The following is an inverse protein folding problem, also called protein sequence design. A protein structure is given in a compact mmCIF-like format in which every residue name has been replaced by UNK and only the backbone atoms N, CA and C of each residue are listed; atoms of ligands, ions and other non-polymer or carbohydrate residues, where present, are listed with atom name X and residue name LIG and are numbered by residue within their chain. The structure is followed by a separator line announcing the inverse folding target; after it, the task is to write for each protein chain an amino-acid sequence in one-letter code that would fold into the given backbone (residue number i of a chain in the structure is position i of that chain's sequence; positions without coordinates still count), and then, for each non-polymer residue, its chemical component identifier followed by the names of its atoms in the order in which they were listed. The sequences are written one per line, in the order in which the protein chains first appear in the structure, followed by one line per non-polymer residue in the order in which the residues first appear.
data_IF_906412023647
#
_entry.id   IF_906412023647
#
_cell.length_a   1.000
_cell.length_b   1.000
_cell.length_c   1.000
_cell.angle_alpha   90.00
_cell.angle_beta   90.00
_cell.angle_gamma   90.00
#
_symmetry.space_group_name_H-M   'P 1'
#
loop_
_entity.id
_entity.type
_entity.pdbx_description
1 polymer ?
#
# COMPACT_ATOMS: atom_id res chain seq x y z
N UNK A 1 42.40 48.48 22.83
CA UNK A 1 42.46 46.85 22.42
C UNK A 1 41.58 45.62 22.53
N UNK A 2 40.68 45.96 23.20
CA UNK A 2 39.28 45.24 23.40
C UNK A 2 38.33 44.97 22.36
N UNK A 3 38.49 45.88 21.66
CA UNK A 3 37.04 45.78 20.63
C UNK A 3 37.76 44.44 19.13
N UNK A 4 39.32 44.47 19.09
CA UNK A 4 39.47 43.74 17.99
C UNK A 4 38.83 42.01 18.61
N UNK A 5 39.20 42.14 19.79
CA UNK A 5 39.12 40.53 20.75
C UNK A 5 37.37 39.96 20.33
N UNK A 6 36.67 40.89 20.33
CA UNK A 6 34.84 40.67 20.49
C UNK A 6 34.87 40.90 18.90
N UNK A 7 35.20 41.62 18.07
CA UNK A 7 34.90 40.91 16.77
C UNK A 7 35.13 40.16 16.27
N UNK A 8 36.97 39.38 16.60
CA UNK A 8 37.31 37.99 16.31
C UNK A 8 36.30 37.03 16.53
N UNK A 9 36.06 36.81 18.05
CA UNK A 9 35.08 35.92 19.02
C UNK A 9 33.97 35.73 18.23
N UNK A 10 33.52 37.19 17.84
CA UNK A 10 32.19 37.11 16.88
C UNK A 10 32.14 36.62 15.82
N UNK A 11 33.23 36.13 14.78
CA UNK A 11 33.43 35.58 13.36
C UNK A 11 33.32 34.20 13.73
N UNK A 12 34.00 33.85 14.61
CA UNK A 12 34.04 32.17 15.00
C UNK A 12 33.03 31.77 15.50
N UNK A 13 32.17 32.05 15.55
CA UNK A 13 30.34 31.17 15.63
C UNK A 13 29.45 31.23 15.22
N UNK A 14 29.90 31.91 13.88
CA UNK A 14 28.91 31.82 12.55
C UNK A 14 28.95 30.37 11.97
N UNK A 15 29.36 29.70 11.86
CA UNK A 15 29.51 27.90 10.53
C UNK A 15 28.51 27.18 11.22
N UNK A 16 28.09 27.26 12.96
CA UNK A 16 27.46 25.93 13.67
C UNK A 16 25.99 26.10 13.29
N UNK A 17 25.05 26.78 12.56
CA UNK A 17 23.55 26.63 12.39
C UNK A 17 23.40 25.92 10.64
N UNK A 18 24.02 25.67 10.08
CA UNK A 18 23.76 25.12 8.03
C UNK A 18 24.25 23.13 8.69
N UNK A 19 23.06 22.86 9.79
CA UNK A 19 22.55 21.86 9.66
C UNK A 19 21.04 21.25 10.19
N UNK A 20 20.40 22.03 9.07
CA UNK A 20 19.14 21.58 9.00
C UNK A 20 18.85 20.43 7.89
N UNK A 21 19.39 19.32 8.13
CA UNK A 21 19.17 17.94 7.27
C UNK A 21 17.27 18.12 7.02
N UNK A 22 16.99 18.35 6.37
CA UNK A 22 15.55 18.12 5.69
C UNK A 22 15.12 17.11 6.22
N UNK A 23 14.53 15.73 6.98
CA UNK A 23 14.16 14.89 7.27
C UNK A 23 12.84 14.81 6.37
N UNK A 24 12.69 14.44 5.34
CA UNK A 24 11.33 14.26 4.33
C UNK A 24 10.55 13.09 5.35
N UNK A 25 10.08 13.35 6.36
CA UNK A 25 9.14 12.19 6.75
C UNK A 25 7.92 11.75 5.85
N UNK A 26 8.79 10.67 4.73
CA UNK A 26 7.57 10.41 3.95
C UNK A 26 7.25 8.81 4.09
N UNK A 27 7.26 8.26 5.34
CA UNK A 27 6.74 6.78 5.49
C UNK A 27 7.03 5.60 5.01
N UNK A 28 8.35 5.95 4.12
CA UNK A 28 8.24 4.81 2.92
C UNK A 28 9.89 4.93 3.32
N UNK A 29 10.49 3.23 3.54
CA UNK A 29 12.13 3.25 3.51
C UNK A 29 12.43 3.22 1.69
N UNK A 30 12.14 3.21 0.99
CA UNK A 30 12.68 3.34 -0.27
C UNK A 30 13.95 3.99 -0.79
N UNK A 31 14.86 3.03 -0.40
CA UNK A 31 16.15 3.53 -0.84
C UNK A 31 16.47 4.69 -2.10
N UNK A 32 17.17 5.87 -2.32
CA UNK A 32 17.52 6.89 -2.57
C UNK A 32 17.50 6.46 -4.72
N UNK A 33 17.90 5.49 -4.51
CA UNK A 33 18.51 5.23 -6.20
C UNK A 33 17.73 4.17 -6.83
N UNK A 34 16.46 3.82 -6.20
CA UNK A 34 14.97 3.20 -6.54
C UNK A 34 14.32 4.23 -6.87
N UNK A 35 13.83 4.47 -8.15
CA UNK A 35 13.09 5.70 -9.01
C UNK A 35 12.06 5.08 -9.61
N UNK A 36 11.71 3.87 -9.70
CA UNK A 36 10.77 3.62 -11.04
C UNK A 36 9.80 2.53 -10.12
N UNK A 37 8.55 2.25 -10.54
CA UNK A 37 7.95 1.26 -10.10
C UNK A 37 6.94 0.63 -11.21
N UNK A 38 6.74 -0.44 -11.74
CA UNK A 38 5.72 -0.89 -12.53
C UNK A 38 4.91 -2.13 -11.74
N UNK A 39 3.57 -1.66 -12.15
CA UNK A 39 2.63 -2.12 -11.44
C UNK A 39 1.89 -3.10 -12.25
N UNK A 40 1.56 -4.31 -12.45
CA UNK A 40 0.97 -5.26 -13.39
C UNK A 40 -0.37 -5.24 -13.28
N UNK A 41 -1.16 -5.56 -14.14
CA UNK A 41 -3.09 -5.89 -14.12
C UNK A 41 -2.51 -6.84 -13.18
N UNK A 42 -4.05 -7.00 -12.41
CA UNK A 42 -4.07 -8.04 -11.22
C UNK A 42 -4.80 -8.99 -12.05
N UNK A 43 -4.32 -10.53 -12.28
CA UNK A 43 -5.15 -11.44 -12.61
C UNK A 43 -6.38 -11.61 -11.74
N UNK A 44 -7.44 -12.31 -12.29
CA UNK A 44 -8.75 -12.90 -11.75
C UNK A 44 -8.57 -14.06 -12.02
N UNK A 45 -8.24 -14.99 -10.50
CA UNK A 45 -8.45 -16.35 -11.01
C UNK A 45 -9.29 -16.74 -9.77
N UNK A 46 -10.35 -15.64 -9.11
CA UNK A 46 -11.08 -16.42 -8.22
C UNK A 46 -12.65 -17.20 -8.57
N UNK A 47 -12.53 -18.33 -8.41
CA UNK A 47 -13.93 -19.63 -8.78
C UNK A 47 -15.26 -18.59 -8.61
N UNK A 48 -15.55 -17.49 -8.13
CA UNK A 48 -16.59 -16.32 -8.10
C UNK A 48 -16.32 -15.03 -8.76
N UNK A 49 -17.12 -14.85 -10.18
CA UNK A 49 -16.73 -13.86 -10.89
C UNK A 49 -17.05 -12.21 -10.15
N UNK A 50 -16.38 -11.94 -10.10
CA UNK A 50 -16.34 -9.73 -10.45
C UNK A 50 -15.64 -9.30 -10.94
N UNK A 51 -15.73 -9.01 -12.12
CA UNK A 51 -14.98 -8.51 -13.64
C UNK A 51 -14.48 -7.27 -12.93
N UNK A 52 -14.51 -6.51 -11.74
CA UNK A 52 -14.19 -4.73 -11.93
C UNK A 52 -13.03 -5.12 -10.81
N UNK A 53 -13.02 -6.17 -10.11
CA UNK A 53 -12.07 -5.87 -8.64
C UNK A 53 -10.66 -5.93 -9.30
N UNK A 54 -10.25 -6.80 -10.15
CA UNK A 54 -9.31 -7.00 -10.88
C UNK A 54 -8.32 -5.15 -10.98
N UNK A 55 -9.30 -4.39 -11.89
CA UNK A 55 -9.44 -3.08 -12.50
C UNK A 55 -9.18 -2.37 -11.23
N UNK A 56 -10.05 -2.02 -10.00
CA UNK A 56 -10.01 -1.55 -8.89
C UNK A 56 -8.98 -1.52 -8.20
N UNK A 57 -8.75 -3.14 -7.90
CA UNK A 57 -6.96 -3.38 -7.18
C UNK A 57 -5.89 -2.50 -7.58
N UNK A 58 -6.04 -3.22 -9.09
CA UNK A 58 -4.75 -2.68 -10.17
C UNK A 58 -4.51 -0.66 -9.93
N UNK A 59 -5.60 -0.35 -10.00
CA UNK A 59 -5.93 1.25 -10.33
C UNK A 59 -5.85 2.16 -8.71
N UNK A 60 -6.38 1.12 -7.77
CA UNK A 60 -6.08 2.09 -6.53
C UNK A 60 -4.57 1.59 -6.13
N UNK A 61 -3.84 0.48 -6.35
CA UNK A 61 -2.29 0.67 -6.16
C UNK A 61 -1.76 1.46 -6.98
N UNK A 62 -1.91 1.86 -8.20
CA UNK A 62 -1.49 2.74 -8.74
C UNK A 62 -1.06 4.15 -8.11
N UNK A 63 -2.70 4.72 -8.04
CA UNK A 63 -2.77 5.52 -7.24
C UNK A 63 -2.20 6.35 -5.94
N UNK A 64 -1.96 5.01 -5.27
CA UNK A 64 -1.87 4.92 -3.90
C UNK A 64 0.09 5.40 -4.01
N UNK A 65 1.06 4.08 -4.58
CA UNK A 65 2.46 4.66 -5.21
C UNK A 65 2.47 6.06 -5.85
N UNK A 66 2.06 6.41 -6.64
CA UNK A 66 1.95 7.58 -7.28
C UNK A 66 1.79 8.51 -6.08
N UNK A 67 0.57 9.02 -5.06
CA UNK A 67 0.42 9.66 -4.23
C UNK A 67 1.48 9.90 -3.07
N UNK A 68 2.19 8.54 -2.50
CA UNK A 68 2.69 8.61 -1.07
C UNK A 68 4.50 8.58 -1.30
N UNK A 69 5.13 8.26 -2.86
CA UNK A 69 6.00 7.78 -3.06
C UNK A 69 6.60 8.95 -4.05
N UNK A 70 7.95 8.94 -4.16
CA UNK A 70 8.43 9.48 -5.04
C UNK A 70 9.04 8.88 -6.53
N UNK A 71 8.50 8.05 -7.19
CA UNK A 71 8.49 6.84 -7.53
C UNK A 71 7.36 7.18 -9.00
N UNK A 72 8.51 6.77 -10.25
CA UNK A 72 7.61 7.63 -11.87
C UNK A 72 6.99 5.67 -11.95
N UNK A 73 5.65 5.78 -11.70
CA UNK A 73 5.35 4.80 -12.57
C UNK A 73 5.17 4.64 -13.87
N UNK A 74 6.18 3.59 -14.69
CA UNK A 74 6.78 2.99 -15.70
C UNK A 74 5.95 1.87 -15.85
N UNK A 75 5.19 1.03 -17.30
CA UNK A 75 4.40 0.13 -17.92
C UNK A 75 5.40 -0.67 -17.92
N UNK A 76 6.72 -0.95 -17.66
CA UNK A 76 7.22 -2.25 -18.03
C UNK A 76 8.79 -2.33 -17.11
N UNK A 77 9.59 -2.99 -16.59
CA UNK A 77 11.42 -2.72 -16.25
C UNK A 77 11.23 -1.69 -15.19
N UNK A 78 10.19 -1.36 -14.12
CA UNK A 78 10.58 -0.88 -13.39
C UNK A 78 11.68 -1.17 -11.88
N UNK A 79 12.67 -0.33 -11.58
CA UNK A 79 13.37 -0.21 -10.47
C UNK A 79 12.39 -1.67 -9.71
N UNK A 80 11.63 -1.62 -9.09
CA UNK A 80 10.67 -2.30 -8.69
C UNK A 80 9.46 -2.58 -9.37
N UNK A 81 9.20 -3.73 -9.55
CA UNK A 81 7.93 -4.60 -9.93
C UNK A 81 6.89 -5.52 -8.97
N UNK A 82 5.84 -5.16 -9.29
CA UNK A 82 4.68 -5.58 -8.27
C UNK A 82 3.65 -6.43 -9.33
N UNK A 83 3.25 -7.57 -9.31
CA UNK A 83 2.26 -8.51 -9.93
C UNK A 83 1.85 -9.25 -9.14
N UNK A 84 0.72 -9.31 -9.33
CA UNK A 84 -0.46 -10.32 -8.64
C UNK A 84 -1.69 -10.50 -8.78
N UNK A 85 -2.13 -11.51 -8.36
CA UNK A 85 -3.99 -12.00 -8.60
C UNK A 85 -4.49 -12.33 -7.63
N UNK A 86 -5.90 -11.95 -7.92
CA UNK A 86 -7.23 -12.21 -7.14
C UNK A 86 -7.50 -14.11 -7.08
N UNK A 87 -6.95 -14.14 -5.82
CA UNK A 87 -7.22 -15.78 -5.46
C UNK A 87 -8.33 -16.07 -5.07
N UNK A 88 -9.23 -15.51 -4.02
CA UNK A 88 -10.22 -15.33 -3.66
C UNK A 88 -11.12 -14.57 -3.54
N UNK A 89 -12.64 -15.00 -3.45
CA UNK A 89 -13.96 -13.89 -3.35
C UNK A 89 -14.87 -14.78 -2.98
N UNK A 90 -14.84 -14.83 -1.66
CA UNK A 90 -15.56 -15.59 -0.81
C UNK A 90 -17.33 -14.82 -0.03
N UNK A 91 -18.29 -15.35 0.30
CA UNK A 91 -18.88 -14.69 0.90
C UNK A 91 -19.50 -16.02 1.86
N UNK A 92 -19.43 -15.45 3.20
CA UNK A 92 -19.74 -16.38 4.73
C UNK A 92 -19.79 -15.87 5.28
N UNK A 93 -21.87 -16.63 6.17
CA UNK A 93 -22.18 -16.23 7.77
C UNK A 93 -20.91 -16.27 8.17
N UNK A 94 -20.94 -15.07 9.13
CA UNK A 94 -19.51 -14.37 10.02
C UNK A 94 -20.21 -14.24 11.34
N UNK A 95 -21.43 -13.92 11.89
CA UNK A 95 -21.80 -14.11 12.94
C UNK A 95 -23.64 -14.31 13.21
N UNK A 96 -23.25 -15.39 14.26
CA UNK A 96 -25.01 -15.17 14.85
C UNK A 96 -24.79 -14.62 15.89
N UNK A 97 -25.44 -12.89 16.57
CA UNK A 97 -25.50 -12.70 17.70
C UNK A 97 -26.49 -13.46 18.53
N UNK A 98 -26.11 -13.21 19.77
CA UNK A 98 -26.92 -14.28 21.02
C UNK A 98 -28.49 -14.12 20.91
N UNK A 99 -28.89 -12.99 20.85
CA UNK A 99 -29.93 -12.13 20.50
C UNK A 99 -31.06 -12.09 19.88
N UNK A 100 -30.72 -12.73 18.61
CA UNK A 100 -31.35 -13.31 17.28
C UNK A 100 -31.49 -12.00 16.05
N UNK A 101 -31.28 -10.91 16.45
CA UNK A 101 -31.03 -9.61 16.00
C UNK A 101 -30.52 -9.42 14.53
N UNK A 102 -28.91 -9.94 14.33
CA UNK A 102 -28.46 -9.35 13.50
C UNK A 102 -27.24 -10.70 13.04
N UNK A 103 -27.79 -11.40 12.25
CA UNK A 103 -26.91 -12.29 10.70
C UNK A 103 -26.42 -11.35 10.30
N UNK A 104 -25.12 -11.99 10.34
CA UNK A 104 -23.99 -11.20 9.64
C UNK A 104 -23.23 -12.04 8.60
N UNK A 105 -23.26 -11.50 7.57
CA UNK A 105 -22.75 -12.09 6.07
C UNK A 105 -21.01 -11.36 6.20
N UNK A 106 -19.94 -11.79 5.54
CA UNK A 106 -18.84 -11.82 5.60
C UNK A 106 -18.42 -11.23 3.87
N UNK A 107 -18.17 -10.67 3.24
CA UNK A 107 -17.48 -10.92 1.71
C UNK A 107 -15.51 -10.86 2.59
N UNK A 108 -14.68 -11.94 1.98
CA UNK A 108 -13.34 -12.04 1.87
C UNK A 108 -12.86 -11.95 0.40
N UNK A 109 -11.91 -11.03 0.37
CA UNK A 109 -10.97 -11.32 -1.26
C UNK A 109 -9.35 -11.53 0.04
N UNK A 110 -9.22 -12.46 -0.91
CA UNK A 110 -7.87 -12.85 -0.95
C UNK A 110 -7.07 -12.44 -2.43
N UNK A 111 -6.01 -12.26 -2.07
CA UNK A 111 -4.87 -12.00 -3.52
C UNK A 111 -3.61 -12.72 -3.04
N UNK A 112 -3.08 -12.83 -4.19
CA UNK A 112 -1.33 -13.00 -4.59
C UNK A 112 -0.57 -11.79 -4.57
N UNK A 113 0.75 -11.94 -4.17
CA UNK A 113 1.29 -10.55 -5.00
C UNK A 113 2.91 -11.13 -4.82
N UNK A 114 3.67 -11.37 -5.70
CA UNK A 114 5.01 -11.17 -6.30
C UNK A 114 5.41 -9.65 -6.23
N UNK A 115 6.46 -9.41 -5.08
CA UNK A 115 7.48 -8.35 -5.50
C UNK A 115 9.03 -8.59 -5.66
N UNK A 116 9.23 -7.76 -6.43
CA UNK A 116 10.67 -7.62 -7.27
C UNK A 116 11.28 -6.36 -6.61
N UNK A 117 12.86 -6.28 -6.42
CA UNK A 117 12.96 -5.01 -6.10
C UNK A 117 14.81 -5.40 -7.27
N UNK A 118 15.00 -4.48 -8.20
CA UNK A 118 15.77 -4.89 -8.95
C UNK A 118 17.01 -4.88 -8.54
N UNK A 119 17.22 -3.80 -7.85
CA UNK A 119 18.17 -3.47 -7.12
C UNK A 119 18.84 -3.92 -5.69
N UNK A 120 17.87 -4.78 -5.27
CA UNK A 120 17.66 -4.72 -3.27
C UNK A 120 16.73 -5.66 -3.69
N UNK A 121 17.45 -7.46 -4.61
CA UNK A 121 16.92 -8.81 -4.52
C UNK A 121 16.52 -9.39 -3.42
N UNK A 122 17.37 -9.17 -2.26
CA UNK A 122 17.05 -9.53 -1.31
C UNK A 122 15.69 -8.76 -0.31
N UNK A 123 14.97 -8.08 -0.66
CA UNK A 123 13.22 -7.67 -0.17
C UNK A 123 12.53 -8.23 -0.94
N UNK A 124 13.04 -8.46 -2.64
CA UNK A 124 11.84 -9.67 -2.96
C UNK A 124 11.67 -10.53 -2.18
N UNK A 125 10.26 -10.78 -2.79
CA UNK A 125 9.32 -12.27 -2.24
C UNK A 125 8.24 -12.19 -3.39
N UNK A 126 8.11 -13.86 -3.60
CA UNK A 126 6.79 -14.58 -4.49
C UNK A 126 5.79 -14.61 -3.65
N UNK A 127 4.44 -14.60 -4.18
CA UNK A 127 3.36 -15.21 -3.63
C UNK A 127 2.77 -15.19 -2.32
N UNK A 128 3.33 -13.92 -1.93
CA UNK A 128 2.71 -13.45 -0.41
C UNK A 128 1.32 -13.24 -0.73
N UNK A 129 0.59 -14.08 0.17
CA UNK A 129 -0.73 -13.56 0.52
C UNK A 129 -1.12 -12.80 1.18
N UNK A 130 -2.50 -12.40 0.91
CA UNK A 130 -3.10 -10.80 1.45
C UNK A 130 -4.45 -11.31 1.89
N UNK A 131 -5.27 -10.56 2.68
CA UNK A 131 -6.72 -11.12 2.73
C UNK A 131 -7.32 -9.82 3.64
N UNK A 132 -8.24 -9.15 2.88
CA UNK A 132 -9.24 -8.56 3.51
C UNK A 132 -10.65 -8.50 3.63
N UNK A 133 -11.42 -7.88 4.50
CA UNK A 133 -13.00 -8.72 4.55
C UNK A 133 -13.52 -7.46 4.91
N UNK A 134 -15.05 -7.52 4.58
CA UNK A 134 -16.05 -6.45 5.27
C UNK A 134 -17.16 -7.44 5.63
N UNK A 135 -17.68 -7.41 6.96
CA UNK A 135 -19.38 -7.81 7.13
C UNK A 135 -20.19 -6.88 6.72
N UNK A 136 -21.16 -7.21 6.41
CA UNK A 136 -22.85 -6.81 5.89
C UNK A 136 -23.94 -7.54 6.60
N UNK A 137 -24.72 -6.51 6.85
CA UNK A 137 -25.87 -7.38 7.50
C UNK A 137 -26.32 -8.15 6.38
N UNK A 138 -26.70 -9.80 6.64
CA UNK A 138 -27.46 -10.69 6.02
C UNK A 138 -28.74 -11.02 5.82
N UNK A 139 -29.14 -9.78 5.78
CA UNK A 139 -30.68 -9.84 5.38
C UNK A 139 -30.81 -8.69 4.49
N UNK A 140 -29.72 -8.49 3.52
CA UNK A 140 -29.23 -6.95 2.66
C UNK A 140 -28.84 -8.21 1.26
N UNK A 141 -28.93 -7.82 -0.17
CA UNK A 141 -28.88 -8.71 -1.14
C UNK A 141 -27.13 -8.24 -1.58
N UNK A 142 -26.27 -9.26 -1.92
CA UNK A 142 -25.04 -8.98 -1.98
C UNK A 142 -24.78 -7.27 -2.47
N UNK A 143 -25.59 -7.82 -3.69
CA UNK A 143 -25.25 -6.96 -5.58
C UNK A 143 -25.52 -5.53 -4.56
N UNK A 144 -26.46 -5.27 -3.93
CA UNK A 144 -26.76 -4.16 -3.65
C UNK A 144 -25.72 -3.10 -2.47
N UNK A 145 -25.13 -4.32 -2.26
CA UNK A 145 -23.37 -3.71 -1.39
C UNK A 145 -22.35 -4.05 -1.67
N UNK A 146 -22.24 -4.56 -2.61
CA UNK A 146 -20.72 -5.23 -3.50
C UNK A 146 -20.07 -4.05 -3.40
N UNK A 147 -20.33 -3.08 -4.21
CA UNK A 147 -19.38 -1.91 -4.59
C UNK A 147 -18.46 -1.36 -3.36
N UNK A 148 -19.58 -1.23 -1.94
CA UNK A 148 -19.05 -0.32 -1.30
C UNK A 148 -17.91 -1.37 -0.60
N UNK A 149 -18.82 -2.42 0.00
CA UNK A 149 -18.15 -3.43 0.62
C UNK A 149 -16.57 -3.82 -0.39
N UNK A 150 -16.21 -4.04 -1.91
CA UNK A 150 -15.39 -3.77 -2.94
C UNK A 150 -14.02 -2.53 -2.39
N UNK A 151 -15.12 -1.19 -2.43
CA UNK A 151 -13.78 -0.06 -1.93
C UNK A 151 -13.53 -0.09 -0.66
N UNK A 152 -13.94 -0.59 0.04
CA UNK A 152 -12.94 -0.82 1.31
C UNK A 152 -12.01 -1.70 1.53
N UNK A 153 -12.77 -3.37 0.77
CA UNK A 153 -11.85 -4.32 1.02
C UNK A 153 -10.49 -3.73 0.11
N UNK A 154 -10.93 -3.12 -1.06
CA UNK A 154 -9.61 -2.65 -1.73
C UNK A 154 -8.64 -1.80 -1.21
N UNK A 155 -9.09 -0.58 -0.56
CA UNK A 155 -8.21 0.47 0.28
C UNK A 155 -7.28 -0.50 1.09
N UNK A 156 -8.19 -1.11 2.31
CA UNK A 156 -7.09 -1.95 3.19
C UNK A 156 -6.24 -3.41 2.49
N UNK A 157 -6.58 -3.78 1.05
CA UNK A 157 -5.52 -4.58 0.68
C UNK A 157 -4.19 -3.86 -0.16
N UNK A 158 -5.11 -2.81 -0.57
CA UNK A 158 -3.60 -1.56 -1.04
C UNK A 158 -2.82 -0.83 0.16
N UNK A 159 -2.83 -0.90 1.40
CA UNK A 159 -2.50 -0.28 2.52
C UNK A 159 -1.88 -1.62 3.37
N UNK A 160 -1.92 -3.00 3.13
CA UNK A 160 -1.36 -3.82 3.45
C UNK A 160 -0.22 -4.34 2.47
N UNK A 161 -0.41 -4.49 1.17
CA UNK A 161 0.50 -4.27 0.43
C UNK A 161 1.57 -3.08 0.20
N UNK A 162 1.45 -2.53 0.21
CA UNK A 162 2.22 -0.73 0.43
C UNK A 162 3.04 -1.36 1.10
N UNK A 163 2.50 -1.36 2.79
CA UNK A 163 3.12 -1.32 3.79
C UNK A 163 4.48 -2.72 3.69
N UNK A 164 4.22 -3.78 3.01
CA UNK A 164 5.07 -4.81 2.69
C UNK A 164 5.70 -4.87 1.62
N UNK A 165 6.13 -3.81 1.05
CA UNK A 165 6.52 -3.37 -0.03
C UNK A 165 7.53 -2.42 -0.19
N UNK A 166 7.48 -1.54 0.60
CA UNK A 166 7.95 0.27 0.35
C UNK A 166 7.57 1.05 1.99
N UNK A 167 7.01 0.17 3.05
CA UNK A 167 6.72 1.29 4.17
C UNK A 167 7.33 -0.10 5.32
N UNK A 168 8.00 -0.92 4.44
CA UNK A 168 8.80 -1.75 5.57
C UNK A 168 9.97 -0.87 6.90
N UNK A 169 9.30 -1.17 8.46
CA UNK A 169 9.54 -0.57 9.33
C UNK A 169 10.25 -1.66 10.10
#
# INVERSE_FOLDING_TARGET
MASVGVVMALLLTLPLLHSCGIYSFTGTSIQPDVKTVTINYFEYLAPKVNPSLSNQLTEALQEKFIRLTKLELVDIDGDIEIAGAVTGYDVKASAITANEQAAQSRLTVNVKISFVNRKYPEESFSDKSFSAYQDFDATQALESVESTLCEDIVEQLCEDIFNATVANW
#
